data_IF_986576156056
#
_entry.id   IF_986576156056
#
_cell.length_a   1.000
_cell.length_b   1.000
_cell.length_c   1.000
_cell.angle_alpha   90.00
_cell.angle_beta   90.00
_cell.angle_gamma   90.00
#
_symmetry.space_group_name_H-M   'P 1'
#
loop_
_entity.id
_entity.type
_entity.pdbx_description
1 polymer ?
#
# COMPACT_ATOMS: atom_id res chain seq x y z
N UNK A 1 -9.88 -12.44 44.84
CA UNK A 1 -10.18 -11.94 44.39
C UNK A 1 -9.07 -10.26 44.61
N UNK A 2 -7.80 -10.26 45.60
CA UNK A 2 -6.96 -9.47 45.29
C UNK A 2 -5.61 -10.08 44.08
N UNK A 3 -5.59 -11.31 44.22
CA UNK A 3 -4.97 -11.44 43.29
C UNK A 3 -5.00 -11.47 41.43
N UNK A 4 -6.57 -11.33 41.41
CA UNK A 4 -7.19 -10.55 40.11
C UNK A 4 -7.29 -9.41 40.00
N UNK A 5 -6.93 -8.64 41.25
CA UNK A 5 -7.00 -7.00 40.82
C UNK A 5 -6.04 -6.44 40.69
N UNK A 6 -5.43 -7.69 41.19
CA UNK A 6 -3.22 -6.88 41.07
C UNK A 6 -3.11 -7.65 39.73
N UNK A 7 -3.47 -8.67 39.17
CA UNK A 7 -3.36 -8.99 37.59
C UNK A 7 -3.65 -8.03 36.55
N UNK A 8 -5.12 -7.85 36.92
CA UNK A 8 -5.73 -6.68 36.06
C UNK A 8 -5.08 -5.19 36.18
N UNK A 9 -4.60 -5.01 37.04
CA UNK A 9 -3.82 -4.11 37.62
C UNK A 9 -2.45 -4.07 36.65
N UNK A 10 -1.57 -5.02 36.94
CA UNK A 10 -0.40 -5.39 36.02
C UNK A 10 -0.72 -4.91 34.25
N UNK A 11 -1.61 -6.02 34.09
CA UNK A 11 -2.23 -5.87 32.24
C UNK A 11 -2.46 -4.28 32.07
N UNK A 12 -3.59 -3.84 32.57
CA UNK A 12 -3.98 -2.30 32.51
C UNK A 12 -2.84 -1.22 32.31
N UNK A 13 -1.40 -1.67 33.26
CA UNK A 13 -0.23 -0.80 33.36
C UNK A 13 0.73 -1.25 32.09
N UNK A 14 0.61 -2.58 31.46
CA UNK A 14 1.54 -2.50 30.56
C UNK A 14 0.54 -2.48 29.26
N UNK A 15 -0.85 -2.45 28.98
CA UNK A 15 -1.49 -1.90 27.98
C UNK A 15 -1.36 -0.44 27.36
N UNK A 16 -1.22 0.69 28.81
CA UNK A 16 -1.46 2.23 28.84
C UNK A 16 -0.06 2.51 28.77
N UNK A 17 1.17 1.83 29.24
CA UNK A 17 2.67 2.03 28.82
C UNK A 17 2.47 1.88 27.14
N UNK A 18 2.17 1.20 26.05
CA UNK A 18 1.59 1.21 24.94
C UNK A 18 1.48 2.45 24.15
N UNK A 19 0.55 2.96 24.75
CA UNK A 19 -0.89 3.99 24.10
C UNK A 19 -0.11 5.21 24.55
N UNK A 20 1.01 5.80 24.11
CA UNK A 20 0.90 7.28 23.40
C UNK A 20 0.14 8.05 22.95
N UNK A 21 0.06 9.28 23.08
CA UNK A 21 -1.03 10.29 21.89
C UNK A 21 -0.07 10.83 20.77
N UNK A 22 1.01 10.25 21.01
CA UNK A 22 2.09 10.82 19.87
C UNK A 22 2.01 9.50 18.81
N UNK A 23 1.57 8.56 18.86
CA UNK A 23 1.40 7.56 18.44
C UNK A 23 0.04 8.15 17.08
N UNK A 24 -0.81 8.70 17.30
CA UNK A 24 -2.12 8.65 16.92
C UNK A 24 -1.60 10.03 15.79
N UNK A 25 -0.92 11.29 16.25
CA UNK A 25 -0.57 11.70 15.87
C UNK A 25 0.27 11.75 14.58
N UNK A 26 1.49 10.73 14.94
CA UNK A 26 2.47 9.72 14.10
C UNK A 26 1.92 9.67 12.55
N UNK A 27 0.75 8.65 13.18
CA UNK A 27 -0.38 8.07 11.92
C UNK A 27 -0.80 8.80 11.33
N UNK A 28 -1.61 9.55 11.96
CA UNK A 28 -2.34 11.10 10.79
C UNK A 28 -1.30 11.46 10.16
N UNK A 29 -0.31 11.91 10.49
CA UNK A 29 0.60 12.89 9.60
C UNK A 29 1.12 12.03 8.93
N UNK A 30 1.19 10.49 8.42
CA UNK A 30 1.61 9.52 7.77
C UNK A 30 0.65 9.75 6.64
N UNK A 31 -0.84 9.38 7.22
CA UNK A 31 -1.99 9.28 6.54
C UNK A 31 -2.32 10.53 5.72
N UNK A 32 -2.51 11.53 6.34
CA UNK A 32 -2.48 12.85 5.31
C UNK A 32 -1.18 12.83 3.87
N UNK A 33 -0.08 12.69 4.77
CA UNK A 33 1.16 12.58 3.63
C UNK A 33 0.84 11.82 2.24
N UNK A 34 -0.03 10.40 2.43
CA UNK A 34 0.40 9.86 1.17
C UNK A 34 -1.04 9.20 0.92
N UNK A 35 -2.41 9.16 1.66
CA UNK A 35 -3.38 9.26 1.41
C UNK A 35 -4.43 10.21 1.12
N UNK A 36 -4.47 11.59 2.02
CA UNK A 36 -4.89 12.70 1.53
C UNK A 36 -4.78 13.97 1.14
N UNK A 37 -3.22 13.52 1.00
CA UNK A 37 -2.47 14.53 0.31
C UNK A 37 -3.18 14.87 -1.86
N UNK A 38 -3.13 15.77 -2.17
CA UNK A 38 -3.98 16.41 -3.74
C UNK A 38 -2.68 17.18 -4.15
N UNK A 39 -1.62 16.78 -4.40
CA UNK A 39 -0.11 17.04 -5.21
C UNK A 39 -0.52 16.89 -6.65
N UNK A 40 -0.50 15.83 -6.65
CA UNK A 40 -1.06 15.54 -8.10
C UNK A 40 -1.05 16.87 -9.28
N UNK A 41 -1.20 16.57 -10.42
CA UNK A 41 -1.43 17.49 -11.29
C UNK A 41 -2.99 17.19 -11.88
N UNK A 42 -3.78 16.55 -11.16
CA UNK A 42 -4.81 16.18 -11.59
C UNK A 42 -5.91 16.27 -9.87
N UNK A 43 -5.27 16.73 -8.77
CA UNK A 43 -5.78 16.61 -7.47
C UNK A 43 -6.89 16.30 -7.11
N UNK A 44 -6.33 14.86 -7.71
CA UNK A 44 -6.87 13.66 -7.12
C UNK A 44 -5.66 13.02 -5.67
N UNK A 45 -6.46 12.60 -4.83
CA UNK A 45 -5.98 12.15 -3.68
C UNK A 45 -5.80 10.60 -3.99
N UNK A 46 -4.90 9.69 -3.50
CA UNK A 46 -5.20 8.30 -3.36
C UNK A 46 -6.63 7.57 -3.25
N UNK A 47 -7.35 8.17 -2.18
CA UNK A 47 -8.94 7.22 -2.26
C UNK A 47 -9.45 8.16 -3.13
N UNK A 48 -9.70 8.73 -4.51
CA UNK A 48 -10.34 9.00 -5.51
C UNK A 48 -9.41 8.09 -6.71
N UNK A 49 -8.41 7.77 -6.65
CA UNK A 49 -8.55 6.89 -7.60
C UNK A 49 -8.99 5.98 -8.31
N UNK A 50 -9.37 6.04 -9.67
CA UNK A 50 -10.61 5.45 -10.17
C UNK A 50 -10.49 4.47 -11.38
N UNK A 51 -9.09 5.42 -12.39
CA UNK A 51 -8.35 4.57 -13.63
C UNK A 51 -6.90 3.57 -13.34
N UNK A 52 -6.32 2.81 -14.11
CA UNK A 52 -5.33 2.10 -13.80
C UNK A 52 -3.94 3.59 -14.34
N UNK A 53 -4.26 4.27 -15.18
CA UNK A 53 -3.21 5.21 -15.28
C UNK A 53 -3.45 6.28 -13.77
N UNK A 54 -4.36 6.85 -13.70
CA UNK A 54 -3.98 7.51 -12.18
C UNK A 54 -3.40 6.49 -11.03
N UNK A 55 -3.65 5.48 -10.93
CA UNK A 55 -2.55 4.31 -9.98
C UNK A 55 -0.86 4.99 -10.14
N UNK A 56 -0.68 5.01 -11.19
CA UNK A 56 1.03 5.33 -11.78
C UNK A 56 1.40 6.55 -12.10
N UNK A 57 0.69 7.61 -12.24
CA UNK A 57 0.76 8.60 -11.86
C UNK A 57 0.75 8.88 -10.32
N UNK A 58 -0.03 8.51 -9.77
CA UNK A 58 0.27 8.52 -8.13
C UNK A 58 1.74 8.09 -7.72
N UNK A 59 1.91 6.84 -8.04
CA UNK A 59 3.10 5.93 -7.86
C UNK A 59 4.62 7.05 -7.82
N UNK A 60 4.77 7.40 -9.06
CA UNK A 60 5.82 8.54 -10.11
C UNK A 60 5.54 9.77 -9.48
N UNK A 61 4.80 10.57 -9.37
CA UNK A 61 4.47 11.51 -8.86
C UNK A 61 4.76 12.40 -7.00
N UNK A 62 3.62 11.48 -6.52
CA UNK A 62 3.14 11.80 -5.31
C UNK A 62 4.37 10.50 -4.15
N UNK A 63 4.22 9.49 -4.78
CA UNK A 63 4.64 8.61 -3.69
C UNK A 63 6.12 8.74 -3.57
N UNK A 64 6.80 8.86 -4.93
CA UNK A 64 8.55 8.65 -4.39
C UNK A 64 8.99 10.01 -4.63
N UNK A 65 8.30 10.73 -5.16
CA UNK A 65 8.61 12.31 -4.07
C UNK A 65 8.39 12.23 -2.68
N UNK A 66 6.91 11.88 -2.40
CA UNK A 66 6.98 12.12 -0.74
C UNK A 66 7.50 11.26 0.27
N UNK A 67 8.38 10.22 -0.44
CA UNK A 67 8.87 9.08 0.23
C UNK A 67 10.26 9.34 0.15
N UNK A 68 11.37 10.22 -1.03
CA UNK A 68 12.39 10.08 -0.67
C UNK A 68 13.03 12.07 -0.98
N UNK A 69 11.83 12.22 -1.16
CA UNK A 69 12.23 13.92 -1.48
C UNK A 69 12.53 14.73 0.56
N UNK A 70 14.10 15.00 0.68
CA UNK A 70 14.31 15.02 2.18
C UNK A 70 14.12 16.80 2.11
N UNK A 71 13.74 17.45 3.11
CA UNK A 71 14.05 18.82 3.30
C UNK A 71 15.25 19.22 4.17
N UNK A 72 15.91 18.20 4.60
CA UNK A 72 16.96 17.91 5.43
C UNK A 72 18.18 18.25 5.34
N UNK A 73 19.26 19.53 5.62
CA UNK A 73 19.95 19.50 5.46
C UNK A 73 21.26 18.29 5.57
N UNK A 74 21.75 17.97 4.44
CA UNK A 74 22.33 16.57 4.22
C UNK A 74 23.58 16.55 5.10
N UNK A 75 23.78 15.26 5.60
CA UNK A 75 25.15 14.79 6.53
C UNK A 75 24.62 13.46 6.61
N UNK A 76 23.86 12.79 6.17
CA UNK A 76 23.18 11.66 6.29
C UNK A 76 22.63 11.30 4.97
N UNK A 77 22.96 9.95 4.82
CA UNK A 77 22.62 9.07 3.01
C UNK A 77 21.27 8.66 3.46
N UNK A 78 20.67 8.72 4.37
CA UNK A 78 19.30 8.66 5.15
C UNK A 78 18.42 9.17 4.12
N UNK A 79 17.06 8.61 3.65
CA UNK A 79 16.46 9.29 2.96
C UNK A 79 15.31 9.39 4.65
N UNK A 80 14.33 10.47 5.22
CA UNK A 80 13.54 10.99 6.10
C UNK A 80 12.44 11.50 5.42
N UNK A 81 11.72 10.68 5.94
CA UNK A 81 10.40 11.06 5.13
C UNK A 81 9.51 11.97 6.49
N UNK A 82 9.09 13.21 6.44
CA UNK A 82 8.56 14.12 7.30
C UNK A 82 9.65 14.18 8.23
N UNK A 83 10.88 14.92 8.05
CA UNK A 83 11.31 15.56 8.57
C UNK A 83 12.67 14.57 9.26
N UNK A 84 12.19 13.49 9.83
CA UNK A 84 12.90 12.73 11.52
C UNK A 84 12.27 11.81 11.10
N UNK A 85 11.83 11.02 10.39
CA UNK A 85 11.47 9.65 10.16
C UNK A 85 12.71 9.22 9.44
N UNK A 86 13.46 8.03 9.56
CA UNK A 86 14.54 7.10 8.59
C UNK A 86 13.44 6.24 8.33
N UNK A 87 13.24 6.49 6.58
CA UNK A 87 13.22 5.36 5.94
C UNK A 87 14.37 3.55 6.19
N UNK A 88 13.62 2.89 6.53
CA UNK A 88 14.17 1.38 6.37
C UNK A 88 14.02 0.24 5.76
N UNK A 89 15.05 0.56 4.52
CA UNK A 89 15.06 -1.15 3.62
C UNK A 89 14.23 0.04 2.10
N UNK A 90 13.51 -0.87 1.30
CA UNK A 90 12.99 0.16 0.36
C UNK A 90 11.93 -0.64 -0.32
N UNK A 91 10.61 0.20 -0.47
CA UNK A 91 9.42 -0.22 -1.03
C UNK A 91 9.17 -1.47 -2.12
N UNK A 92 8.50 -2.50 -1.63
CA UNK A 92 8.00 -3.39 -2.67
C UNK A 92 6.90 -3.58 -3.28
N UNK A 93 6.73 -3.48 -4.53
CA UNK A 93 5.46 -3.65 -4.86
C UNK A 93 4.74 -5.16 -5.13
N UNK A 94 3.69 -5.69 -5.27
CA UNK A 94 3.36 -7.07 -5.66
C UNK A 94 2.02 -6.89 -6.31
N UNK A 95 2.06 -7.38 -7.38
CA UNK A 95 0.78 -7.80 -8.39
C UNK A 95 -0.22 -9.31 -8.11
N UNK A 96 -0.95 -9.14 -8.36
CA UNK A 96 -1.82 -10.78 -8.36
C UNK A 96 -2.71 -10.27 -9.39
N UNK A 97 -2.59 -11.72 -10.39
CA UNK A 97 -3.43 -12.45 -11.50
C UNK A 97 -4.01 -13.15 -11.53
N UNK A 98 -5.01 -13.70 -12.61
CA UNK A 98 -5.87 -14.34 -13.10
C UNK A 98 -5.88 -14.76 -14.07
N UNK A 99 -6.09 -16.19 -14.38
CA UNK A 99 -6.01 -16.93 -14.80
C UNK A 99 -6.77 -16.13 -16.49
N UNK A 100 -6.65 -16.36 -17.63
CA UNK A 100 -7.95 -16.07 -18.75
C UNK A 100 -8.66 -17.22 -18.92
N UNK A 101 -8.76 -18.12 -18.45
CA UNK A 101 -9.31 -19.78 -18.38
C UNK A 101 -10.08 -19.57 -16.88
N UNK A 102 -10.15 -18.66 -16.76
CA UNK A 102 -10.92 -18.59 -15.38
C UNK A 102 -12.76 -18.44 -15.63
N UNK A 103 -12.96 -17.76 -16.56
CA UNK A 103 -14.21 -17.56 -16.78
C UNK A 103 -14.85 -18.43 -18.16
N UNK A 104 -16.42 -18.82 -18.48
CA UNK A 104 -16.58 -19.10 -19.44
C UNK A 104 -17.66 -17.98 -20.38
N UNK A 105 -16.99 -18.02 -21.05
CA UNK A 105 -18.07 -16.97 -22.15
C UNK A 105 -19.05 -17.81 -22.57
N UNK A 106 -20.26 -16.77 -22.75
CA UNK A 106 -21.44 -17.25 -23.86
C UNK A 106 -21.33 -17.93 -24.82
N UNK A 107 -21.43 -19.13 -25.54
CA UNK A 107 -21.11 -19.77 -26.90
C UNK A 107 -21.63 -18.27 -27.54
N UNK A 108 -22.90 -17.86 -27.91
CA UNK A 108 -23.32 -16.79 -28.61
C UNK A 108 -22.03 -15.56 -28.52
N UNK A 109 -21.57 -15.08 -28.15
CA UNK A 109 -20.06 -14.24 -27.80
C UNK A 109 -18.71 -14.47 -28.01
N UNK A 110 -19.04 -15.94 -28.21
CA UNK A 110 -17.56 -16.33 -28.11
C UNK A 110 -16.41 -16.29 -29.36
N UNK A 111 -17.03 -15.38 -30.72
CA UNK A 111 -16.48 -14.96 -31.79
C UNK A 111 -15.87 -13.47 -31.14
N UNK A 112 -16.48 -12.73 -30.47
CA UNK A 112 -15.98 -11.07 -30.32
C UNK A 112 -15.37 -11.16 -28.55
N UNK A 113 -15.71 -11.96 -28.06
CA UNK A 113 -15.04 -12.33 -26.57
C UNK A 113 -13.93 -13.42 -26.60
N UNK A 114 -12.39 -13.17 -26.28
CA UNK A 114 -11.71 -13.68 -26.74
C UNK A 114 -11.53 -14.53 -25.87
N UNK A 115 -10.82 -13.13 -24.66
CA UNK A 115 -10.39 -13.58 -23.18
C UNK A 115 -11.39 -13.27 -22.17
N UNK A 116 -11.58 -13.68 -21.09
CA UNK A 116 -12.39 -13.46 -19.62
C UNK A 116 -11.27 -13.91 -18.37
N UNK A 117 -11.49 -12.79 -17.86
CA UNK A 117 -11.25 -13.08 -16.45
C UNK A 117 -12.22 -12.78 -15.59
N UNK A 118 -12.24 -13.59 -14.38
CA UNK A 118 -13.11 -14.06 -13.35
C UNK A 118 -12.44 -12.99 -11.96
N UNK A 119 -13.58 -12.93 -10.99
CA UNK A 119 -13.32 -12.36 -9.46
C UNK A 119 -11.84 -13.61 -9.40
N UNK A 120 -11.16 -12.79 -8.25
CA UNK A 120 -10.13 -13.67 -7.60
C UNK A 120 -10.38 -14.48 -7.31
N UNK A 121 -9.90 -15.75 -7.25
CA UNK A 121 -10.07 -16.56 -5.96
C UNK A 121 -8.68 -17.45 -6.49
N UNK A 122 -8.18 -17.71 -5.05
CA UNK A 122 -6.90 -18.47 -4.87
C UNK A 122 -6.33 -19.68 -6.01
N UNK A 123 -8.01 -20.25 -5.65
CA UNK A 123 -7.78 -21.37 -7.07
C UNK A 123 -7.48 -21.30 -8.38
N UNK A 124 -7.80 -19.93 -8.93
CA UNK A 124 -7.99 -19.82 -10.76
C UNK A 124 -6.63 -18.50 -10.46
N UNK A 125 -5.88 -17.92 -9.60
CA UNK A 125 -4.42 -17.51 -9.47
C UNK A 125 -4.03 -17.41 -10.87
N UNK A 126 -3.42 -16.95 -11.49
CA UNK A 126 -2.38 -16.61 -12.42
C UNK A 126 -0.65 -16.44 -11.78
N UNK A 127 -0.13 -17.86 -11.67
CA UNK A 127 1.15 -18.03 -11.18
C UNK A 127 2.17 -18.32 -12.67
N UNK A 128 2.02 -17.82 -13.69
CA UNK A 128 2.88 -18.39 -14.42
C UNK A 128 3.61 -17.33 -14.49
N UNK A 129 5.03 -17.30 -14.93
CA UNK A 129 6.12 -16.12 -15.45
C UNK A 129 5.39 -15.33 -16.14
N UNK A 130 5.55 -13.90 -16.45
CA UNK A 130 4.69 -12.98 -16.85
C UNK A 130 5.64 -11.92 -16.96
N UNK A 131 5.99 -10.59 -18.38
CA UNK A 131 6.83 -9.96 -18.71
C UNK A 131 7.94 -10.47 -19.43
N UNK A 132 8.93 -9.80 -19.79
CA UNK A 132 10.50 -10.24 -20.63
C UNK A 132 11.22 -11.22 -19.80
N UNK A 133 11.86 -11.72 -20.69
CA UNK A 133 12.55 -12.94 -19.58
C UNK A 133 13.23 -12.75 -18.36
N UNK A 134 13.35 -11.39 -17.83
CA UNK A 134 14.64 -11.15 -17.13
C UNK A 134 13.68 -10.12 -15.88
N UNK A 135 12.49 -9.88 -15.95
CA UNK A 135 12.04 -9.60 -14.43
C UNK A 135 11.76 -10.44 -13.50
N UNK A 136 12.13 -9.93 -12.40
CA UNK A 136 11.33 -10.82 -11.04
C UNK A 136 10.15 -11.19 -10.99
N UNK A 137 9.79 -12.96 -11.02
CA UNK A 137 8.41 -13.09 -10.30
C UNK A 137 7.41 -12.52 -9.30
#
# INVERSE_FOLDING_TARGET
MINYAVFLALISFVALAECSVQKYFFTKIIGDLFVNSKTTVQDKSFVEISAIDDIWDFLDDEFLTSLYQTDAPTTDQNAMVYYNNKLLGSPRIRMLKVKNTSCTVAKSFSREIIECFSNYNPAVEDKQRFGPANSEP
#
